data_IF_548354229282
#
_entry.id   IF_548354229282
#
_cell.length_a   1.000
_cell.length_b   1.000
_cell.length_c   1.000
_cell.angle_alpha   90.00
_cell.angle_beta   90.00
_cell.angle_gamma   90.00
#
_symmetry.space_group_name_H-M   'P 1'
#
loop_
_entity.id
_entity.type
_entity.pdbx_description
1 polymer ?
#
# COMPACT_ATOMS: atom_id res chain seq x y z
N UNK A 1 11.64 -28.25 5.05
CA UNK A 1 11.95 -27.75 4.04
C UNK A 1 11.86 -28.12 2.52
N UNK A 2 11.36 -29.12 2.50
CA UNK A 2 10.61 -29.76 0.80
C UNK A 2 9.49 -28.45 0.32
N UNK A 3 8.75 -27.76 1.66
CA UNK A 3 7.60 -26.94 0.99
C UNK A 3 7.54 -26.11 0.78
N UNK A 4 9.03 -25.13 1.13
CA UNK A 4 8.89 -23.89 1.35
C UNK A 4 8.34 -22.95 2.50
N UNK A 5 8.34 -24.13 3.85
CA UNK A 5 7.69 -23.56 4.90
C UNK A 5 8.53 -23.85 5.89
N UNK A 6 8.98 -23.15 6.69
CA UNK A 6 9.99 -23.30 7.89
C UNK A 6 9.44 -23.44 9.45
N UNK A 7 9.54 -24.46 10.25
CA UNK A 7 9.11 -23.92 11.78
C UNK A 7 10.19 -23.27 11.90
N UNK A 8 9.53 -21.76 12.91
CA UNK A 8 10.12 -21.03 13.44
C UNK A 8 10.24 -21.09 15.12
N UNK A 9 9.08 -22.17 15.76
CA UNK A 9 9.02 -22.60 17.16
C UNK A 9 7.57 -23.24 17.58
N UNK A 10 8.32 -24.16 18.69
CA UNK A 10 7.29 -24.88 19.62
C UNK A 10 7.30 -24.56 20.41
N UNK A 11 5.75 -24.52 21.31
CA UNK A 11 5.32 -23.97 22.81
C UNK A 11 4.93 -25.00 23.23
N UNK A 12 4.39 -25.85 24.44
CA UNK A 12 4.09 -26.55 25.26
C UNK A 12 2.39 -25.64 25.76
N UNK A 13 2.34 -24.64 25.56
CA UNK A 13 1.14 -24.09 26.46
C UNK A 13 0.62 -22.35 25.98
N UNK A 14 -0.26 -21.99 25.79
CA UNK A 14 -0.63 -21.09 24.72
C UNK A 14 0.21 -19.65 25.36
N UNK A 15 0.75 -19.21 26.80
CA UNK A 15 1.64 -18.27 26.86
C UNK A 15 2.77 -18.52 26.88
N UNK A 16 3.46 -19.51 26.46
CA UNK A 16 5.21 -19.59 25.74
C UNK A 16 4.57 -20.25 24.48
N UNK A 17 3.53 -20.08 23.82
CA UNK A 17 3.09 -19.86 22.17
C UNK A 17 2.72 -18.63 22.38
N UNK A 18 2.55 -17.61 22.75
CA UNK A 18 1.92 -16.38 22.75
C UNK A 18 3.74 -15.61 22.55
N UNK A 19 4.16 -15.73 23.60
CA UNK A 19 5.60 -15.43 23.81
C UNK A 19 6.57 -15.54 22.51
N UNK A 20 6.41 -16.33 21.92
CA UNK A 20 7.42 -17.02 20.71
C UNK A 20 6.48 -16.36 19.32
N UNK A 21 5.54 -16.02 19.80
CA UNK A 21 4.70 -15.69 18.44
C UNK A 21 5.23 -14.25 18.47
N UNK A 22 5.21 -13.07 19.06
CA UNK A 22 5.43 -11.87 19.25
C UNK A 22 6.87 -11.75 18.69
N UNK A 23 8.10 -12.71 19.07
CA UNK A 23 9.22 -12.93 18.20
C UNK A 23 9.47 -13.48 16.92
N UNK A 24 8.49 -14.53 16.91
CA UNK A 24 9.09 -14.35 15.44
C UNK A 24 7.92 -14.14 14.42
N UNK A 25 6.93 -13.73 15.19
CA UNK A 25 5.63 -13.40 13.99
C UNK A 25 5.44 -14.56 12.54
N UNK A 26 4.77 -15.59 13.20
CA UNK A 26 4.95 -16.62 12.88
C UNK A 26 3.56 -16.10 11.22
N UNK A 27 3.65 -16.57 10.15
CA UNK A 27 2.25 -16.75 9.07
C UNK A 27 1.38 -17.69 9.51
N UNK A 28 2.01 -18.52 9.91
CA UNK A 28 0.70 -19.72 10.32
C UNK A 28 1.14 -20.55 11.97
N UNK A 29 0.13 -20.50 12.77
CA UNK A 29 0.08 -21.12 13.87
C UNK A 29 -0.59 -22.46 13.68
N UNK A 30 -0.38 -23.73 14.17
CA UNK A 30 -0.60 -24.75 14.16
C UNK A 30 -1.04 -25.17 15.97
N UNK A 31 -2.10 -25.08 16.41
CA UNK A 31 -2.60 -25.24 18.11
C UNK A 31 -3.37 -26.62 18.64
N UNK A 32 -3.67 -26.96 19.13
CA UNK A 32 -4.02 -28.29 20.39
C UNK A 32 -5.45 -26.92 20.65
N UNK A 33 -6.40 -27.77 20.79
CA UNK A 33 -7.33 -26.95 21.51
C UNK A 33 -7.44 -26.94 23.10
N UNK A 34 -6.55 -28.43 23.75
CA UNK A 34 -6.64 -28.11 24.94
C UNK A 34 -5.05 -28.25 25.75
N UNK A 35 -4.80 -27.29 26.50
CA UNK A 35 -3.46 -26.62 26.39
C UNK A 35 -3.60 -26.32 28.23
N UNK A 36 -2.27 -26.79 28.75
CA UNK A 36 -2.42 -25.95 30.03
C UNK A 36 -2.42 -24.62 29.89
N UNK A 37 -2.41 -24.03 31.22
CA UNK A 37 -2.35 -22.55 31.60
C UNK A 37 -3.22 -21.12 30.32
N UNK A 38 -2.96 -21.74 29.62
CA UNK A 38 -3.84 -20.72 28.64
C UNK A 38 -4.27 -21.92 27.66
N UNK A 39 -5.99 -22.11 26.95
CA UNK A 39 -6.01 -22.80 26.38
C UNK A 39 -5.87 -23.00 24.42
N UNK A 40 -6.15 -23.51 23.51
CA UNK A 40 -5.62 -23.00 22.57
C UNK A 40 -6.76 -22.08 21.57
N UNK A 41 -8.02 -22.04 22.31
CA UNK A 41 -9.12 -20.78 21.84
C UNK A 41 -8.49 -19.59 22.20
N UNK A 42 -8.01 -19.81 23.54
CA UNK A 42 -7.74 -18.07 24.18
C UNK A 42 -6.46 -17.90 23.50
N UNK A 43 -5.37 -18.36 23.23
CA UNK A 43 -4.69 -18.26 22.78
C UNK A 43 -4.82 -17.82 21.42
N UNK A 44 -5.30 -18.17 20.64
CA UNK A 44 -5.94 -17.87 19.20
C UNK A 44 -6.43 -16.58 18.83
N UNK A 45 -7.61 -16.38 20.15
CA UNK A 45 -8.06 -14.64 20.40
C UNK A 45 -7.03 -13.53 20.47
N UNK A 46 -6.40 -13.91 21.31
CA UNK A 46 -5.37 -12.83 21.91
C UNK A 46 -3.94 -13.04 20.55
N UNK A 47 -4.03 -13.93 20.06
CA UNK A 47 -3.00 -14.01 18.90
C UNK A 47 -3.57 -13.04 17.75
N UNK A 48 -4.90 -13.44 17.21
CA UNK A 48 -5.29 -12.81 16.49
C UNK A 48 -5.51 -11.33 16.54
N UNK A 49 -5.74 -10.87 18.15
CA UNK A 49 -5.68 -8.79 18.53
C UNK A 49 -4.18 -8.73 17.77
N UNK A 50 -3.71 -9.32 17.88
CA UNK A 50 -2.07 -8.77 17.58
C UNK A 50 -1.41 -8.89 16.27
N UNK A 51 -2.07 -10.01 15.76
CA UNK A 51 -1.57 -10.44 14.35
C UNK A 51 -2.91 -11.08 13.73
N UNK A 52 -3.63 -9.84 12.95
CA UNK A 52 -4.78 -10.23 12.44
C UNK A 52 -4.84 -11.03 11.43
N UNK A 53 -3.45 -10.85 10.78
CA UNK A 53 -3.15 -11.57 9.06
C UNK A 53 -2.89 -13.36 9.67
N UNK A 54 -2.46 -13.77 10.99
CA UNK A 54 -1.97 -14.70 11.22
C UNK A 54 -3.53 -15.94 11.14
N UNK A 55 -2.64 -17.27 9.96
CA UNK A 55 -3.68 -18.29 9.92
C UNK A 55 -3.89 -19.39 10.98
N UNK A 56 -4.69 -19.59 11.31
CA UNK A 56 -5.04 -20.80 12.96
C UNK A 56 -5.35 -22.14 12.54
N UNK A 57 -4.43 -22.90 12.34
CA UNK A 57 -5.26 -24.27 12.44
C UNK A 57 -5.11 -25.03 13.89
N UNK A 58 -6.03 -25.73 14.24
CA UNK A 58 -6.40 -26.59 15.60
C UNK A 58 -6.61 -27.62 15.19
N UNK A 59 -5.38 -28.16 15.99
CA UNK A 59 -5.99 -30.10 16.43
C UNK A 59 -6.88 -30.39 17.75
N UNK A 60 -7.84 -31.39 16.82
CA UNK A 60 -8.80 -31.34 17.71
C UNK A 60 -9.02 -32.90 18.11
N UNK A 61 -9.61 -33.20 19.33
CA UNK A 61 -10.10 -35.22 19.36
C UNK A 61 -10.98 -35.12 18.83
N UNK A 62 -12.03 -36.26 18.54
CA UNK A 62 -13.30 -36.71 18.21
C UNK A 62 -13.95 -36.23 19.38
N UNK A 63 -13.99 -36.15 20.89
CA UNK A 63 -14.33 -35.38 22.11
C UNK A 63 -14.52 -33.90 21.60
N UNK A 64 -14.16 -33.26 21.23
CA UNK A 64 -13.94 -32.07 21.02
C UNK A 64 -14.81 -31.11 19.89
N UNK A 65 -15.54 -31.77 19.25
CA UNK A 65 -16.31 -31.67 17.90
C UNK A 65 -17.39 -30.13 18.51
N UNK A 66 -17.64 -30.32 19.89
CA UNK A 66 -18.69 -29.29 20.19
C UNK A 66 -17.86 -27.65 20.34
N UNK A 67 -16.34 -27.88 20.81
CA UNK A 67 -15.45 -26.68 20.35
C UNK A 67 -14.93 -26.72 19.50
N UNK A 68 -15.14 -27.21 18.23
CA UNK A 68 -14.94 -26.81 17.16
C UNK A 68 -16.15 -26.15 16.40
N UNK A 69 -16.59 -26.08 16.98
CA UNK A 69 -18.35 -24.85 16.69
C UNK A 69 -17.23 -23.46 17.24
N UNK A 70 -16.80 -23.70 17.99
CA UNK A 70 -16.76 -22.15 18.72
C UNK A 70 -15.17 -21.64 18.04
N UNK A 71 -14.26 -22.47 17.65
CA UNK A 71 -12.78 -22.67 16.95
C UNK A 71 -13.36 -21.60 15.80
N UNK A 72 -15.08 -22.41 14.99
CA UNK A 72 -15.46 -21.10 13.77
C UNK A 72 -15.16 -20.12 14.29
N UNK A 73 -15.99 -19.96 15.00
CA UNK A 73 -16.21 -18.55 15.32
C UNK A 73 -14.97 -17.34 16.40
N UNK A 74 -14.23 -18.27 16.24
CA UNK A 74 -12.80 -17.48 16.32
C UNK A 74 -12.34 -17.06 15.01
N UNK A 75 -12.32 -17.54 14.10
CA UNK A 75 -11.86 -17.39 12.78
C UNK A 75 -10.84 -18.54 12.18
N UNK A 76 -11.00 -19.93 13.33
CA UNK A 76 -10.09 -20.70 12.51
C UNK A 76 -9.77 -20.84 10.68
N UNK A 77 -8.56 -20.92 10.35
CA UNK A 77 -8.86 -21.25 9.17
C UNK A 77 -9.03 -22.54 8.77
N UNK A 78 -9.02 -23.93 9.75
CA UNK A 78 -9.36 -25.09 9.41
C UNK A 78 -9.18 -25.55 10.87
N UNK A 79 -9.49 -27.13 10.79
CA UNK A 79 -9.01 -27.89 11.91
C UNK A 79 -8.49 -29.17 11.46
N UNK A 80 -7.66 -30.10 12.32
CA UNK A 80 -7.55 -31.78 11.64
C UNK A 80 -7.59 -32.22 12.91
N UNK A 81 -8.48 -33.15 12.96
CA UNK A 81 -8.84 -34.20 13.56
C UNK A 81 -7.61 -35.45 13.90
N UNK A 82 -7.18 -35.54 15.66
CA UNK A 82 -6.45 -36.28 16.21
C UNK A 82 -7.01 -38.30 15.72
N UNK A 83 -6.19 -38.78 15.52
CA UNK A 83 -4.45 -38.89 15.26
C UNK A 83 -4.42 -37.79 13.70
N UNK A 84 -3.50 -36.83 14.10
CA UNK A 84 -3.24 -36.32 12.53
C UNK A 84 -2.89 -36.88 11.27
N UNK A 85 -4.05 -36.71 10.25
CA UNK A 85 -2.97 -37.13 9.20
C UNK A 85 -2.25 -36.34 8.51
N UNK A 86 -0.87 -36.90 8.37
CA UNK A 86 -0.39 -36.09 7.48
C UNK A 86 0.07 -35.49 6.22
N UNK A 87 -0.80 -36.36 5.59
CA UNK A 87 -0.95 -35.40 3.82
C UNK A 87 -2.11 -34.58 4.24
N UNK A 88 -2.92 -34.92 4.96
CA UNK A 88 -4.00 -33.43 5.13
C UNK A 88 -3.49 -32.53 5.52
N UNK A 89 -2.45 -32.61 6.44
CA UNK A 89 -1.63 -31.56 7.01
C UNK A 89 -1.23 -30.78 5.94
N UNK A 90 -0.31 -31.85 5.15
CA UNK A 90 0.54 -30.61 4.06
C UNK A 90 -0.01 -30.29 3.16
N UNK A 91 -1.30 -30.80 2.70
CA UNK A 91 -2.26 -29.87 1.95
C UNK A 91 -2.78 -28.77 2.24
N UNK A 92 -2.84 -28.80 3.33
CA UNK A 92 -3.81 -27.43 4.32
C UNK A 92 -2.49 -26.49 4.31
N UNK A 93 -1.43 -26.88 4.73
CA UNK A 93 0.18 -26.06 4.83
C UNK A 93 0.16 -25.36 3.85
N UNK A 94 0.13 -26.17 2.27
CA UNK A 94 0.29 -25.99 0.93
C UNK A 94 -0.88 -24.55 0.83
N UNK A 95 -2.20 -25.13 1.09
CA UNK A 95 -3.35 -24.35 0.65
C UNK A 95 -2.86 -22.59 1.39
N UNK A 96 -2.71 -22.56 2.66
CA UNK A 96 -2.34 -21.34 3.15
C UNK A 96 -1.55 -20.43 2.92
N UNK A 97 -0.30 -21.43 2.86
CA UNK A 97 1.19 -20.74 2.31
C UNK A 97 0.36 -20.32 0.44
N UNK A 98 -0.29 -20.72 -0.27
CA UNK A 98 -0.47 -20.03 -1.87
C UNK A 98 -1.67 -18.62 -1.08
N UNK A 99 -2.32 -19.06 -0.45
CA UNK A 99 -2.97 -17.87 -0.12
C UNK A 99 -2.24 -16.73 0.56
N UNK A 100 -1.62 -16.66 1.82
CA UNK A 100 -0.88 -15.85 2.32
C UNK A 100 0.26 -15.23 1.05
N UNK A 101 0.84 -16.33 0.06
CA UNK A 101 1.88 -15.56 -0.98
C UNK A 101 0.82 -14.62 -1.79
N UNK A 102 -0.46 -15.24 -2.13
CA UNK A 102 -1.59 -14.29 -2.82
C UNK A 102 -1.73 -13.16 -2.17
N UNK A 103 -1.86 -13.21 -1.42
CA UNK A 103 -2.71 -12.05 -0.53
C UNK A 103 -1.44 -10.81 -0.37
N UNK A 104 0.25 -11.21 -0.26
CA UNK A 104 1.61 -10.57 0.19
C UNK A 104 1.61 -10.40 -1.59
N UNK A 105 1.23 -10.98 -2.60
CA UNK A 105 1.90 -10.14 -4.22
C UNK A 105 1.10 -9.08 -4.51
N UNK A 106 -0.72 -8.90 -3.75
CA UNK A 106 -1.34 -7.97 -4.33
C UNK A 106 -0.99 -6.96 -3.55
N UNK A 107 -0.78 -6.91 -2.32
CA UNK A 107 -0.06 -5.78 -1.36
C UNK A 107 1.13 -5.33 -2.43
N UNK A 108 2.28 -5.95 -2.64
CA UNK A 108 3.51 -5.34 -3.76
C UNK A 108 2.74 -4.80 -4.51
N UNK A 109 1.72 -5.16 -5.13
CA UNK A 109 1.55 -5.00 -6.95
C UNK A 109 0.69 -3.86 -6.42
N UNK A 110 -0.08 -3.47 -5.63
CA UNK A 110 -1.08 -2.14 -4.87
C UNK A 110 0.02 -0.93 -5.01
N UNK A 111 1.04 -1.26 -3.96
CA UNK A 111 2.21 -0.46 -3.59
C UNK A 111 2.90 0.00 -4.82
N UNK A 112 3.27 -0.79 -5.63
CA UNK A 112 3.97 -0.25 -7.45
C UNK A 112 2.92 0.50 -8.05
N UNK A 113 1.51 0.11 -8.00
CA UNK A 113 0.67 1.09 -8.79
C UNK A 113 0.73 2.20 -8.05
N UNK A 114 0.37 1.97 -7.06
CA UNK A 114 0.38 3.02 -6.39
C UNK A 114 1.93 4.29 -6.60
N UNK A 115 2.93 3.82 -6.15
CA UNK A 115 4.20 4.57 -6.65
C UNK A 115 4.43 5.20 -8.05
N UNK A 116 3.66 4.45 -9.07
CA UNK A 116 3.72 4.63 -10.43
C UNK A 116 2.64 5.87 -10.60
N UNK A 117 1.55 5.78 -9.88
CA UNK A 117 0.77 6.80 -10.02
C UNK A 117 1.19 7.84 -9.46
N UNK A 118 1.80 7.77 -8.45
CA UNK A 118 2.47 8.84 -7.51
C UNK A 118 3.38 10.08 -8.35
N UNK A 119 4.48 9.36 -9.30
CA UNK A 119 4.86 9.65 -9.94
C UNK A 119 4.91 10.02 -11.02
N UNK A 120 3.81 9.93 -12.31
CA UNK A 120 3.12 10.01 -13.23
C UNK A 120 2.41 10.99 -12.47
N UNK A 121 1.39 11.48 -11.31
CA UNK A 121 0.82 12.45 -11.13
C UNK A 121 1.06 13.70 -11.89
N UNK A 122 1.66 14.56 -11.09
CA UNK A 122 2.80 15.69 -11.54
C UNK A 122 2.41 16.09 -12.81
N UNK A 123 3.42 15.21 -13.91
CA UNK A 123 2.93 15.11 -15.50
C UNK A 123 1.52 15.15 -16.11
N UNK A 124 0.80 14.07 -15.63
CA UNK A 124 -0.25 13.95 -15.88
C UNK A 124 -1.29 15.39 -15.11
N UNK A 125 -1.10 16.15 -14.63
CA UNK A 125 -1.83 17.56 -13.93
C UNK A 125 -1.04 18.96 -14.84
N UNK A 126 0.29 18.52 -15.16
CA UNK A 126 0.66 19.77 -16.00
C UNK A 126 0.12 19.68 -17.26
N UNK A 127 -0.07 18.67 -17.82
CA UNK A 127 -0.68 18.23 -19.00
C UNK A 127 -2.35 18.40 -19.35
N UNK A 128 -2.83 18.48 -18.60
CA UNK A 128 -3.94 18.98 -18.17
C UNK A 128 -4.42 20.33 -18.19
N UNK A 129 -3.57 21.24 -17.44
CA UNK A 129 -3.44 22.48 -17.33
C UNK A 129 -2.68 23.49 -18.89
N UNK A 130 -1.46 22.63 -19.01
CA UNK A 130 -1.68 22.86 -20.89
C UNK A 130 -2.36 22.83 -21.99
N UNK A 131 -2.96 21.60 -21.57
CA UNK A 131 -3.79 21.39 -22.80
C UNK A 131 -5.19 21.95 -22.26
N UNK A 132 -5.87 22.66 -21.44
CA UNK A 132 -6.39 23.57 -21.20
C UNK A 132 -6.60 25.27 -21.92
N UNK A 133 -4.79 25.57 -21.39
CA UNK A 133 -4.17 26.85 -21.82
C UNK A 133 -4.02 26.65 -23.52
N UNK A 134 -4.24 25.76 -24.03
CA UNK A 134 -3.53 25.53 -25.96
C UNK A 134 -5.00 25.51 -26.25
N UNK A 135 -5.51 25.51 -25.50
CA UNK A 135 -7.90 25.59 -25.97
C UNK A 135 -7.74 23.93 -26.78
N UNK A 136 -6.74 23.19 -26.20
CA UNK A 136 -7.22 21.54 -26.56
C UNK A 136 -8.40 21.19 -25.80
N UNK A 137 -8.65 21.45 -24.83
CA UNK A 137 -9.41 20.93 -23.72
C UNK A 137 -10.65 21.89 -23.45
N UNK A 138 -11.71 21.53 -23.63
CA UNK A 138 -13.12 22.11 -23.18
C UNK A 138 -13.43 22.78 -21.75
N UNK A 139 -13.53 23.56 -21.23
CA UNK A 139 -14.01 24.06 -19.74
C UNK A 139 -14.37 22.68 -18.99
N UNK A 140 -15.61 22.12 -19.59
CA UNK A 140 -16.07 20.79 -19.00
C UNK A 140 -14.84 19.58 -18.96
N UNK A 141 -14.47 19.76 -20.15
CA UNK A 141 -13.34 18.68 -19.82
C UNK A 141 -12.28 18.36 -18.75
N UNK A 142 -11.93 19.71 -18.53
CA UNK A 142 -11.10 20.60 -17.90
C UNK A 142 -11.26 20.19 -16.51
N UNK A 143 -12.56 20.78 -16.28
CA UNK A 143 -13.02 20.52 -14.76
C UNK A 143 -13.13 19.02 -14.19
N UNK A 144 -13.71 18.00 -15.54
CA UNK A 144 -13.75 16.87 -14.97
C UNK A 144 -12.28 15.83 -14.94
N UNK A 145 -11.40 16.07 -15.53
CA UNK A 145 -10.27 15.89 -15.23
C UNK A 145 -9.26 16.32 -14.27
N UNK A 146 -9.54 17.58 -13.77
CA UNK A 146 -9.34 18.45 -12.45
C UNK A 146 -9.58 17.27 -11.56
N UNK A 147 -10.83 17.19 -11.08
CA UNK A 147 -11.62 16.46 -9.85
C UNK A 147 -10.92 14.88 -10.16
N UNK A 148 -10.56 14.13 -11.28
CA UNK A 148 -9.85 12.94 -11.65
C UNK A 148 -8.76 12.85 -11.07
N UNK A 149 -7.33 13.70 -11.28
CA UNK A 149 -6.35 13.87 -10.85
C UNK A 149 -6.01 14.64 -9.64
N UNK A 150 -7.07 15.01 -8.60
CA UNK A 150 -7.31 15.42 -7.22
C UNK A 150 -6.88 16.69 -7.55
N UNK A 151 -6.56 17.42 -8.18
CA UNK A 151 -6.50 18.72 -8.00
C UNK A 151 -7.59 19.87 -7.36
N UNK A 152 -7.45 20.23 -6.33
CA UNK A 152 -8.38 21.30 -6.12
C UNK A 152 -8.23 22.37 -6.35
N UNK A 153 -9.04 22.54 -7.44
CA UNK A 153 -9.43 24.17 -7.99
C UNK A 153 -10.99 24.28 -7.79
N UNK A 154 -11.30 24.84 -6.65
CA UNK A 154 -12.51 25.52 -6.02
C UNK A 154 -13.35 26.35 -7.28
N UNK A 155 -14.89 26.26 -7.70
CA UNK A 155 -15.01 27.21 -8.21
C UNK A 155 -15.25 29.11 -8.38
N UNK A 156 -13.98 29.33 -8.86
CA UNK A 156 -13.28 30.72 -8.71
C UNK A 156 -12.59 31.47 -9.73
N UNK A 157 -12.16 32.49 -9.83
CA UNK A 157 -11.31 33.01 -10.95
C UNK A 157 -10.22 32.75 -10.53
N UNK A 158 -9.46 31.96 -11.87
CA UNK A 158 -8.28 31.56 -11.51
C UNK A 158 -7.14 32.90 -12.23
N UNK A 159 -6.03 32.80 -11.41
CA UNK A 159 -4.92 33.76 -12.06
C UNK A 159 -3.95 32.93 -12.61
N UNK A 160 -3.73 33.30 -13.65
CA UNK A 160 -2.22 32.43 -14.67
C UNK A 160 -1.21 33.65 -14.65
N UNK A 161 -0.03 33.29 -14.36
CA UNK A 161 1.69 33.82 -14.21
C UNK A 161 1.87 32.97 -15.10
N UNK A 162 2.31 34.05 -16.03
CA UNK A 162 4.00 33.31 -17.52
C UNK A 162 5.16 34.05 -16.71
N UNK A 163 6.24 33.02 -16.24
CA UNK A 163 7.58 33.59 -15.94
C UNK A 163 8.35 33.10 -17.36
N UNK A 164 9.00 34.01 -17.77
CA UNK A 164 9.34 34.31 -19.25
C UNK A 164 11.39 34.04 -18.37
N UNK A 165 11.99 33.17 -18.68
CA UNK A 165 13.34 33.42 -18.26
C UNK A 165 14.09 34.20 -19.28
N UNK A 166 14.52 35.01 -19.56
CA UNK A 166 15.33 36.14 -19.92
C UNK A 166 16.65 35.57 -21.17
N UNK A 167 16.68 35.89 -22.11
CA UNK A 167 18.00 35.22 -22.81
C UNK A 167 18.02 33.77 -22.81
N UNK A 168 17.02 33.30 -22.56
CA UNK A 168 17.18 31.68 -22.68
C UNK A 168 18.21 30.96 -23.62
N UNK A 169 17.79 31.44 -25.24
CA UNK A 169 18.94 30.97 -26.64
C UNK A 169 20.36 31.21 -25.88
N UNK A 170 20.58 32.17 -25.23
CA UNK A 170 21.99 31.97 -24.69
C UNK A 170 22.60 31.46 -23.77
N UNK A 171 21.53 30.47 -23.27
CA UNK A 171 21.68 30.18 -21.71
C UNK A 171 21.31 28.79 -22.22
N UNK A 172 20.88 28.10 -23.05
CA UNK A 172 20.66 27.23 -23.83
C UNK A 172 22.63 26.62 -24.78
N UNK A 173 23.27 27.84 -25.00
CA UNK A 173 24.62 27.73 -26.08
C UNK A 173 25.14 27.66 -25.18
N UNK A 174 24.91 27.69 -23.56
CA UNK A 174 26.09 27.23 -22.47
C UNK A 174 25.95 26.33 -21.88
N UNK A 175 24.41 25.44 -22.08
CA UNK A 175 24.21 23.82 -21.16
C UNK A 175 23.22 23.67 -21.21
N UNK A 176 22.30 22.84 -21.43
CA UNK A 176 21.19 22.74 -20.94
C UNK A 176 20.93 22.16 -19.53
N UNK A 177 21.72 21.68 -18.50
CA UNK A 177 21.85 21.91 -17.08
C UNK A 177 21.79 22.78 -16.59
N UNK A 178 22.07 24.17 -17.41
CA UNK A 178 21.81 25.64 -16.42
C UNK A 178 20.36 25.73 -16.78
N UNK A 179 19.92 26.01 -17.56
CA UNK A 179 18.58 25.71 -17.80
C UNK A 179 17.57 24.77 -16.60
N UNK A 180 17.75 23.82 -16.82
CA UNK A 180 16.97 22.95 -16.14
C UNK A 180 17.61 23.49 -14.54
N UNK A 181 18.24 23.53 -14.41
CA UNK A 181 18.69 24.20 -13.00
C UNK A 181 17.72 25.62 -12.26
N UNK A 182 17.56 26.42 -13.52
CA UNK A 182 16.98 27.88 -13.20
C UNK A 182 15.44 27.54 -13.26
N UNK A 183 14.75 26.40 -14.01
CA UNK A 183 13.45 26.27 -13.62
C UNK A 183 13.34 25.73 -12.92
N UNK A 184 14.00 24.45 -12.38
CA UNK A 184 13.24 24.41 -11.10
C UNK A 184 13.58 25.13 -9.97
N UNK A 185 14.71 25.86 -9.63
CA UNK A 185 14.55 27.08 -8.99
C UNK A 185 13.37 28.28 -9.24
N UNK A 186 13.15 28.19 -10.38
CA UNK A 186 12.01 29.26 -10.38
C UNK A 186 10.70 29.04 -9.75
N UNK A 187 10.32 27.52 -10.49
CA UNK A 187 9.46 26.51 -9.65
C UNK A 187 8.93 26.57 -8.12
N UNK A 188 10.39 25.91 -7.50
CA UNK A 188 10.33 26.01 -5.92
C UNK A 188 9.80 27.81 -5.73
N UNK A 189 10.36 28.89 -6.11
CA UNK A 189 10.51 29.97 -6.01
C UNK A 189 8.86 30.44 -5.84
N UNK A 190 8.13 29.90 -7.36
CA UNK A 190 6.82 30.24 -7.52
C UNK A 190 5.96 29.35 -6.69
N UNK A 191 6.09 28.48 -6.18
CA UNK A 191 5.81 27.66 -5.33
C UNK A 191 5.29 27.86 -3.80
N UNK A 192 6.82 28.68 -3.24
CA UNK A 192 7.14 29.33 -2.00
C UNK A 192 6.04 30.41 -1.76
N UNK A 193 6.22 31.39 -2.71
CA UNK A 193 5.31 32.56 -3.02
C UNK A 193 3.57 32.27 -2.86
N UNK A 194 3.41 31.22 -3.44
CA UNK A 194 2.02 31.41 -4.21
C UNK A 194 1.55 30.13 -2.91
N UNK A 195 1.77 29.14 -2.74
CA UNK A 195 1.42 28.25 -1.86
C UNK A 195 0.60 28.82 -0.36
N UNK A 196 0.95 29.88 0.49
CA UNK A 196 0.22 30.36 1.60
C UNK A 196 -1.00 30.94 0.78
N UNK A 197 -1.01 31.76 -0.46
CA UNK A 197 -2.08 32.23 -0.75
C UNK A 197 -3.50 31.32 -1.25
N UNK A 198 -3.32 30.40 -2.30
CA UNK A 198 -3.81 29.33 -2.68
C UNK A 198 -3.10 27.94 -3.31
N UNK A 199 -3.68 27.03 -3.84
CA UNK A 199 -3.33 25.97 -4.38
C UNK A 199 -2.85 27.10 -5.93
N UNK A 200 -1.51 26.17 -6.38
CA UNK A 200 -0.80 26.56 -7.29
C UNK A 200 -0.69 25.81 -8.22
N UNK A 201 0.06 25.06 -9.25
CA UNK A 201 0.37 24.74 -10.29
C UNK A 201 1.09 25.24 -11.51
N UNK A 202 2.27 24.62 -11.45
CA UNK A 202 3.58 24.98 -12.02
C UNK A 202 3.70 23.95 -13.61
N UNK A 203 3.59 24.86 -14.51
CA UNK A 203 3.58 23.99 -15.79
C UNK A 203 5.18 24.82 -16.83
N UNK A 204 5.58 23.74 -17.14
CA UNK A 204 6.69 24.11 -18.06
C UNK A 204 6.13 23.81 -19.35
N UNK A 205 6.28 25.02 -20.20
CA UNK A 205 6.15 24.64 -22.11
C UNK A 205 7.19 24.23 -22.69
N UNK A 206 8.19 23.52 -21.98
CA UNK A 206 9.62 22.87 -22.48
C UNK A 206 10.53 23.76 -23.16
N UNK A 207 10.04 25.15 -23.07
CA UNK A 207 11.24 25.97 -23.38
C UNK A 207 11.68 27.25 -22.61
N UNK A 208 10.84 28.58 -22.70
CA UNK A 208 11.64 29.52 -21.87
C UNK A 208 10.86 30.40 -21.33
N UNK A 209 9.62 29.18 -20.70
CA UNK A 209 8.49 29.75 -19.92
C UNK A 209 8.05 28.52 -18.91
N UNK A 210 7.98 29.17 -17.89
CA UNK A 210 6.86 28.88 -16.73
C UNK A 210 5.18 29.19 -16.44
N UNK A 211 4.32 28.46 -16.16
CA UNK A 211 2.99 29.20 -15.57
C UNK A 211 2.88 28.70 -14.74
N UNK A 212 2.15 29.57 -14.40
CA UNK A 212 1.37 29.02 -12.78
C UNK A 212 -0.26 29.46 -12.63
N UNK A 213 -0.65 28.17 -12.46
CA UNK A 213 -2.58 28.86 -12.70
C UNK A 213 -2.78 28.40 -11.03
#
# INVERSE_FOLDING_TARGET
>A
EKMGVRVVGTASNGRDGMAKAIAEKPDIVITDIRMPIIDGIRFSTQLREKFPKVKIIFLTGYSDFEYSRHAIHVGAEDYLLKPVNTQELIELVQRLTAEINQENQKVVDWSRKRALLKESLPMMREQCVRGFMDGILTQKQFTDRVLQLGMNLSEGDYRIMIFCIDYYFQLIANGERQIALLKFALANVAEEIFRPIGDCFICDDGEARQTVL
#
